data_IF_239612051362
#
_entry.id   IF_239612051362
#
_cell.length_a   1.000
_cell.length_b   1.000
_cell.length_c   1.000
_cell.angle_alpha   90.00
_cell.angle_beta   90.00
_cell.angle_gamma   90.00
#
_symmetry.space_group_name_H-M   'P 1'
#
loop_
_entity.id
_entity.type
_entity.pdbx_description
1 polymer ?
#
# COMPACT_ATOMS: atom_id res chain seq x y z
N UNK A 1 -4.22 -25.24 87.13
CA UNK A 1 -5.26 -23.82 86.59
C UNK A 1 -3.88 -23.26 85.07
N UNK A 2 -3.71 -23.99 84.10
CA UNK A 2 -2.78 -23.19 83.24
C UNK A 2 -3.58 -22.21 82.86
N UNK A 3 -2.58 -21.22 82.34
CA UNK A 3 -3.14 -20.15 81.54
C UNK A 3 -2.55 -20.10 80.14
N UNK A 4 -3.30 -20.49 78.64
CA UNK A 4 -2.82 -20.63 77.17
C UNK A 4 -2.88 -18.87 77.04
N UNK A 5 -1.40 -18.65 77.06
CA UNK A 5 -0.88 -17.02 76.09
C UNK A 5 -1.03 -17.48 74.66
N UNK A 6 -2.36 -17.06 74.03
CA UNK A 6 -2.16 -16.98 72.72
C UNK A 6 -1.23 -16.15 71.93
N UNK A 7 -0.36 -16.28 71.52
CA UNK A 7 0.50 -15.22 70.95
C UNK A 7 -0.01 -15.15 69.01
N UNK A 8 -0.12 -13.75 68.63
CA UNK A 8 -0.94 -13.05 67.53
C UNK A 8 0.45 -12.95 67.00
N UNK A 9 0.94 -13.56 65.83
CA UNK A 9 1.92 -12.96 65.18
C UNK A 9 1.52 -11.75 63.91
N UNK A 10 1.82 -10.79 63.96
CA UNK A 10 1.55 -10.12 63.13
C UNK A 10 2.12 -9.95 61.84
N UNK A 11 1.79 -10.43 60.51
CA UNK A 11 2.70 -10.33 59.40
C UNK A 11 2.48 -9.20 58.62
N UNK A 12 3.81 -8.12 58.89
CA UNK A 12 3.82 -7.15 58.05
C UNK A 12 3.73 -7.54 56.55
N UNK A 13 2.95 -7.80 55.47
CA UNK A 13 3.51 -7.81 53.85
C UNK A 13 4.42 -6.70 53.66
N UNK A 14 5.10 -6.25 53.85
CA UNK A 14 6.07 -5.43 52.80
C UNK A 14 5.87 -5.42 51.32
N UNK A 15 4.69 -4.78 50.68
CA UNK A 15 4.45 -4.21 49.01
C UNK A 15 5.88 -3.25 48.69
N UNK A 16 6.63 -4.50 48.06
CA UNK A 16 7.75 -3.65 47.48
C UNK A 16 7.05 -3.00 46.03
N UNK A 17 7.06 -1.75 45.96
CA UNK A 17 6.17 -1.42 44.94
C UNK A 17 7.70 -1.05 43.91
N UNK A 18 7.59 -2.15 43.13
CA UNK A 18 8.61 -1.81 42.06
C UNK A 18 8.69 -0.55 40.66
N UNK A 19 8.90 -0.02 41.10
CA UNK A 19 8.61 1.36 39.67
C UNK A 19 9.80 1.39 38.62
N UNK A 20 8.94 0.32 37.94
CA UNK A 20 9.66 0.15 36.46
C UNK A 20 9.94 1.68 35.74
N UNK A 21 10.77 2.08 36.06
CA UNK A 21 11.29 3.39 35.29
C UNK A 21 11.28 2.38 33.89
N UNK A 22 10.15 2.97 33.15
CA UNK A 22 10.91 3.24 31.57
C UNK A 22 11.70 3.95 31.11
N UNK A 23 12.77 3.76 30.87
CA UNK A 23 13.88 4.43 29.89
C UNK A 23 12.80 4.69 28.58
N UNK A 24 13.20 6.15 28.40
CA UNK A 24 13.07 6.37 27.03
C UNK A 24 13.93 5.70 25.82
N UNK A 25 13.52 4.44 25.52
CA UNK A 25 14.17 3.67 24.09
C UNK A 25 14.91 4.79 23.32
N UNK A 26 15.97 4.97 23.23
CA UNK A 26 16.31 5.81 21.99
C UNK A 26 15.82 4.71 21.09
N UNK A 27 14.78 5.68 19.77
CA UNK A 27 14.34 5.29 18.95
C UNK A 27 15.88 4.73 17.59
N UNK A 28 16.06 3.49 17.59
CA UNK A 28 17.06 3.47 16.55
C UNK A 28 16.49 3.41 14.91
N UNK A 29 16.95 4.26 14.25
CA UNK A 29 16.57 5.04 13.40
C UNK A 29 16.27 3.63 12.10
N UNK A 30 16.84 2.43 12.13
CA UNK A 30 16.61 1.51 11.14
C UNK A 30 14.82 0.84 11.85
N UNK A 31 14.31 1.15 12.54
CA UNK A 31 12.80 0.30 12.97
C UNK A 31 12.39 0.85 11.97
N UNK A 32 11.21 -0.04 11.16
CA UNK A 32 10.32 0.28 10.20
C UNK A 32 9.20 1.74 11.04
N UNK A 33 8.58 2.22 9.86
CA UNK A 33 7.54 3.25 10.79
C UNK A 33 6.46 2.50 10.31
N UNK A 34 5.82 2.01 11.59
CA UNK A 34 4.28 1.47 11.33
C UNK A 34 2.94 2.51 11.21
N UNK A 35 2.46 2.83 10.01
CA UNK A 35 1.41 3.94 10.08
C UNK A 35 0.54 3.61 11.09
N UNK A 36 0.00 4.67 11.30
CA UNK A 36 -1.63 4.79 12.08
C UNK A 36 -2.52 4.44 10.63
N UNK A 37 -3.23 3.26 10.58
CA UNK A 37 -4.41 3.29 10.21
C UNK A 37 -5.79 3.73 10.25
N UNK A 38 -5.93 4.45 11.37
CA UNK A 38 -7.31 4.49 12.10
C UNK A 38 -8.29 5.68 11.71
N UNK A 39 -7.41 6.16 10.68
CA UNK A 39 -7.90 7.56 10.38
C UNK A 39 -7.66 7.50 8.42
N UNK A 40 -7.26 6.47 8.12
CA UNK A 40 -6.50 5.91 6.77
C UNK A 40 -8.49 6.07 5.62
N UNK A 41 -7.83 6.69 4.44
CA UNK A 41 -9.30 6.39 3.21
C UNK A 41 -8.89 5.19 2.62
N UNK A 42 -10.10 3.99 3.04
CA UNK A 42 -10.66 2.99 2.31
C UNK A 42 -10.85 2.74 0.99
N UNK A 43 -10.39 1.95 0.19
CA UNK A 43 -10.54 1.71 -1.13
C UNK A 43 -10.74 0.60 -1.63
N UNK A 44 -11.87 -0.20 -1.95
CA UNK A 44 -12.46 -1.44 -2.39
C UNK A 44 -11.82 -1.65 -3.44
N UNK A 45 -11.44 -2.48 -3.85
CA UNK A 45 -11.18 -3.07 -5.50
C UNK A 45 -11.96 -4.29 -5.76
N UNK A 46 -12.77 -4.48 -6.30
CA UNK A 46 -13.25 -5.56 -7.14
C UNK A 46 -12.49 -6.66 -8.42
N UNK A 47 -12.18 -7.59 -7.93
CA UNK A 47 -11.09 -7.69 -9.24
C UNK A 47 -12.08 -9.30 -9.96
N UNK A 48 -11.54 -9.30 -11.18
CA UNK A 48 -11.87 -10.65 -11.82
C UNK A 48 -10.35 -11.15 -12.26
N UNK A 49 -10.26 -12.51 -12.25
CA UNK A 49 -9.91 -13.28 -13.43
C UNK A 49 -10.20 -14.21 -14.42
N UNK A 50 -10.10 -13.35 -15.48
CA UNK A 50 -10.95 -14.25 -16.68
C UNK A 50 -10.89 -13.39 -17.65
N UNK A 51 -12.27 -13.47 -18.76
CA UNK A 51 -12.71 -13.34 -20.23
C UNK A 51 -12.99 -11.74 -20.04
N UNK A 52 -14.34 -11.94 -18.85
CA UNK A 52 -15.50 -11.15 -18.47
C UNK A 52 -15.75 -11.11 -16.62
N UNK A 53 -16.48 -10.51 -16.35
CA UNK A 53 -16.56 -10.74 -14.91
C UNK A 53 -17.74 -11.10 -14.69
N UNK A 54 -18.44 -11.85 -15.39
CA UNK A 54 -19.51 -12.83 -15.16
C UNK A 54 -19.06 -14.12 -15.68
N UNK A 55 -18.32 -14.25 -16.52
CA UNK A 55 -17.28 -15.75 -16.97
C UNK A 55 -16.11 -15.85 -16.39
N UNK A 56 -16.28 -15.17 -14.84
CA UNK A 56 -14.78 -15.04 -14.49
C UNK A 56 -14.40 -16.28 -13.83
N UNK A 57 -13.04 -16.83 -13.85
CA UNK A 57 -13.02 -18.19 -13.29
C UNK A 57 -12.89 -17.69 -11.73
N UNK A 58 -12.38 -16.57 -11.24
CA UNK A 58 -12.65 -16.78 -9.57
C UNK A 58 -12.73 -14.81 -9.83
N UNK A 59 -13.47 -14.29 -8.69
CA UNK A 59 -13.62 -12.98 -8.28
C UNK A 59 -13.19 -12.81 -7.16
N UNK A 60 -12.63 -11.70 -6.56
CA UNK A 60 -11.74 -11.51 -4.97
C UNK A 60 -11.89 -10.09 -5.29
N UNK A 61 -12.59 -9.35 -3.53
CA UNK A 61 -13.06 -8.24 -2.75
C UNK A 61 -11.60 -7.85 -2.16
N UNK A 62 -10.63 -6.64 -2.51
CA UNK A 62 -9.18 -6.35 -1.85
C UNK A 62 -9.63 -4.93 -0.97
N UNK A 63 -9.59 -4.78 0.14
CA UNK A 63 -9.73 -3.54 0.57
C UNK A 63 -8.25 -3.01 1.31
N UNK A 64 -7.51 -1.77 0.34
CA UNK A 64 -6.81 -0.87 0.91
C UNK A 64 -6.89 0.28 1.42
N UNK A 65 -5.95 0.06 2.71
CA UNK A 65 -6.10 2.03 3.61
C UNK A 65 -4.93 2.42 3.25
N UNK A 66 -5.26 3.32 2.31
CA UNK A 66 -4.42 4.67 2.17
C UNK A 66 -3.74 5.17 3.72
N UNK A 67 -2.21 5.91 3.31
CA UNK A 67 -1.38 6.31 4.38
C UNK A 67 -1.62 7.77 4.11
N UNK A 68 -2.72 8.68 3.92
CA UNK A 68 -3.12 10.18 3.80
C UNK A 68 -2.41 10.89 4.65
N UNK A 69 -2.04 10.79 5.65
CA UNK A 69 -0.96 11.54 6.39
C UNK A 69 0.70 11.34 6.80
N UNK A 70 0.79 10.30 5.99
CA UNK A 70 2.40 10.35 5.76
C UNK A 70 2.98 9.90 4.55
N UNK A 71 2.05 9.98 3.61
CA UNK A 71 2.28 9.75 1.98
C UNK A 71 1.01 10.42 1.24
N UNK A 72 1.03 11.94 1.47
CA UNK A 72 -0.49 12.80 1.03
C UNK A 72 -0.76 12.92 -0.26
N UNK A 73 0.55 13.08 -1.38
CA UNK A 73 0.12 12.93 -2.11
C UNK A 73 0.18 11.68 -3.26
N UNK A 74 0.74 10.98 -3.09
CA UNK A 74 0.48 9.69 -3.54
C UNK A 74 -1.00 8.81 -3.72
N UNK A 75 -1.31 9.07 -1.65
CA UNK A 75 -2.47 8.58 -1.39
C UNK A 75 -3.75 9.65 -2.28
N UNK A 76 -3.57 11.01 -2.23
CA UNK A 76 -4.40 11.96 -2.51
C UNK A 76 -4.71 11.56 -4.52
N UNK A 77 -3.37 11.27 -4.78
CA UNK A 77 -3.52 10.73 -6.33
C UNK A 77 -4.02 9.35 -6.84
N UNK A 78 -3.77 8.29 -5.64
CA UNK A 78 -4.66 7.18 -6.20
C UNK A 78 -6.49 7.08 -6.00
N UNK A 79 -6.22 7.54 -4.76
CA UNK A 79 -7.81 8.53 -4.35
C UNK A 79 -8.96 8.44 -5.40
N UNK A 80 -7.96 10.25 -5.94
CA UNK A 80 -8.95 10.59 -7.13
C UNK A 80 -8.87 10.06 -8.66
N UNK A 81 -7.59 9.20 -8.50
CA UNK A 81 -7.80 8.11 -9.53
C UNK A 81 -9.59 7.04 -9.49
N UNK A 82 -9.44 6.59 -8.20
CA UNK A 82 -10.61 5.89 -7.89
C UNK A 82 -12.16 6.54 -7.93
N UNK A 83 -11.90 7.98 -7.60
CA UNK A 83 -13.40 8.90 -7.35
C UNK A 83 -13.48 9.41 -9.06
N UNK A 84 -12.64 9.15 -10.21
CA UNK A 84 -12.71 9.39 -11.47
C UNK A 84 -13.20 8.49 -12.41
N UNK A 85 -13.41 7.13 -11.57
CA UNK A 85 -13.41 5.80 -11.97
C UNK A 85 -12.14 4.98 -12.88
N UNK A 86 -11.17 5.99 -12.68
CA UNK A 86 -10.41 5.53 -13.93
C UNK A 86 -9.72 4.11 -13.97
N UNK A 87 -9.83 3.50 -13.12
CA UNK A 87 -8.99 2.10 -12.16
C UNK A 87 -10.24 0.82 -12.72
N UNK A 88 -11.53 1.51 -13.03
CA UNK A 88 -12.52 0.27 -13.93
C UNK A 88 -12.20 -0.16 -14.66
N UNK A 89 -12.13 -1.48 -14.93
CA UNK A 89 -11.71 -2.52 -16.10
C UNK A 89 -10.15 -2.30 -16.34
N UNK A 90 -9.63 -1.81 -15.37
CA UNK A 90 -7.92 -2.00 -15.85
C UNK A 90 -7.35 -2.76 -15.43
N UNK A 91 -6.41 -3.85 -16.20
CA UNK A 91 -5.85 -4.93 -16.13
C UNK A 91 -4.22 -4.52 -14.96
N UNK A 92 -4.22 -5.67 -14.84
CA UNK A 92 -3.15 -5.43 -13.79
C UNK A 92 -2.32 -6.86 -14.87
N UNK A 93 -1.33 -5.69 -15.55
CA UNK A 93 -0.29 -5.91 -16.79
C UNK A 93 0.94 -6.72 -16.70
N UNK A 94 1.27 -6.76 -15.25
CA UNK A 94 2.33 -7.13 -15.22
C UNK A 94 1.87 -7.98 -13.63
N UNK A 95 2.74 -9.28 -13.69
CA UNK A 95 2.10 -9.84 -12.49
C UNK A 95 3.57 -10.84 -11.99
N UNK A 96 4.18 -10.88 -11.07
CA UNK A 96 5.55 -11.46 -10.62
C UNK A 96 5.28 -12.29 -9.26
N UNK A 97 5.38 -13.46 -9.40
CA UNK A 97 5.39 -14.47 -8.13
C UNK A 97 6.53 -13.83 -7.24
N UNK A 98 6.24 -13.99 -6.02
CA UNK A 98 7.46 -13.79 -4.91
C UNK A 98 7.89 -12.47 -4.80
N UNK A 99 6.85 -11.46 -5.65
CA UNK A 99 7.88 -10.04 -5.75
C UNK A 99 6.40 -9.41 -6.00
N UNK A 100 5.48 -8.95 -6.91
CA UNK A 100 4.59 -8.05 -6.77
C UNK A 100 3.67 -8.35 -8.25
N UNK A 101 1.99 -7.19 -7.94
CA UNK A 101 1.11 -7.44 -9.32
C UNK A 101 1.24 -5.63 -9.88
N UNK A 102 1.11 -5.43 -10.91
CA UNK A 102 1.07 -4.16 -10.94
C UNK A 102 0.17 -3.96 -12.05
N UNK A 103 -0.47 -2.70 -11.75
CA UNK A 103 -1.58 -2.08 -12.38
C UNK A 103 -1.76 -0.60 -12.57
N UNK A 104 -2.89 -0.26 -12.92
CA UNK A 104 -3.05 0.96 -12.71
C UNK A 104 -2.81 1.71 -13.97
N UNK A 105 -2.43 1.45 -15.48
CA UNK A 105 -2.44 1.93 -16.63
C UNK A 105 -3.49 2.27 -17.05
N UNK A 106 -4.49 2.97 -16.88
CA UNK A 106 -6.04 3.22 -17.29
C UNK A 106 -6.30 3.74 -18.79
N UNK A 107 -4.87 3.90 -19.30
CA UNK A 107 -4.94 4.47 -20.55
C UNK A 107 -4.33 3.16 -21.67
N UNK A 108 -3.76 2.88 -21.38
CA UNK A 108 -2.85 1.44 -22.42
C UNK A 108 -3.07 0.06 -22.12
N UNK A 109 -3.46 0.00 -20.66
CA UNK A 109 -3.71 -1.56 -20.06
C UNK A 109 -2.21 -2.44 -20.56
N UNK A 110 -1.04 -1.77 -20.95
CA UNK A 110 -0.35 -2.53 -21.12
C UNK A 110 1.50 -1.90 -20.37
N UNK A 111 1.39 -0.89 -19.08
CA UNK A 111 2.35 0.11 -18.58
C UNK A 111 3.03 0.80 -19.25
N UNK A 112 2.77 1.26 -20.45
CA UNK A 112 3.31 2.00 -21.30
C UNK A 112 2.40 3.63 -20.74
N UNK A 113 1.25 4.03 -20.04
CA UNK A 113 0.21 4.80 -19.99
C UNK A 113 -0.02 5.41 -18.40
N UNK A 114 -0.61 5.99 -18.17
CA UNK A 114 -1.39 6.73 -16.87
C UNK A 114 -0.15 7.86 -16.34
N UNK A 115 -1.01 8.82 -15.70
CA UNK A 115 -0.22 10.18 -15.67
C UNK A 115 -1.07 10.56 -14.02
N UNK A 116 -0.50 11.10 -13.74
CA UNK A 116 -1.17 12.41 -12.11
C UNK A 116 -3.03 12.73 -12.30
N UNK A 117 -3.33 12.10 -11.43
CA UNK A 117 -5.22 12.58 -11.35
C UNK A 117 -5.03 14.29 -11.54
N UNK A 118 -3.95 14.88 -10.67
CA UNK A 118 -4.01 16.63 -10.12
C UNK A 118 -2.68 16.74 -10.82
N UNK A 119 -2.91 17.80 -10.48
CA UNK A 119 -1.13 18.87 -10.33
C UNK A 119 -0.45 18.89 -9.23
N UNK A 120 0.40 18.24 -9.41
CA UNK A 120 1.40 18.24 -7.98
C UNK A 120 2.93 19.13 -8.30
N UNK A 121 2.88 19.99 -9.39
CA UNK A 121 4.08 20.78 -9.46
C UNK A 121 5.06 19.93 -10.52
N UNK A 122 4.69 18.58 -11.27
CA UNK A 122 5.85 17.78 -11.81
C UNK A 122 4.89 17.84 -13.15
N UNK A 123 5.83 17.70 -14.53
CA UNK A 123 5.81 17.78 -15.83
C UNK A 123 6.96 16.67 -16.29
N UNK A 124 6.82 15.27 -16.67
CA UNK A 124 7.86 14.30 -16.99
C UNK A 124 8.59 13.93 -16.08
N UNK A 125 8.23 14.15 -14.51
CA UNK A 125 8.73 14.19 -13.49
C UNK A 125 10.02 15.58 -13.55
N UNK A 126 9.37 16.58 -13.88
CA UNK A 126 10.48 17.34 -13.61
C UNK A 126 9.65 18.61 -13.05
N UNK A 127 10.04 19.25 -12.03
CA UNK A 127 9.32 20.54 -11.47
C UNK A 127 9.10 21.89 -12.60
N UNK A 128 7.86 21.73 -12.42
CA UNK A 128 7.30 23.15 -13.51
C UNK A 128 6.39 23.80 -13.06
N UNK A 129 5.78 24.84 -13.84
CA UNK A 129 4.53 25.33 -13.57
C UNK A 129 3.58 24.76 -14.14
N UNK A 130 2.39 24.95 -14.37
CA UNK A 130 0.78 23.79 -14.80
C UNK A 130 1.11 24.23 -16.38
N UNK A 131 1.11 25.81 -16.54
CA UNK A 131 1.11 26.72 -17.55
C UNK A 131 2.77 25.86 -18.67
N UNK A 132 3.45 25.47 -18.49
CA UNK A 132 4.44 25.25 -18.85
C UNK A 132 4.22 23.65 -19.37
N UNK A 133 3.63 23.03 -18.53
CA UNK A 133 3.53 21.08 -19.06
C UNK A 133 2.32 21.17 -20.33
N UNK A 134 2.55 20.44 -21.03
CA UNK A 134 2.05 20.66 -22.37
C UNK A 134 0.46 19.50 -22.41
N UNK A 135 0.48 18.87 -21.34
CA UNK A 135 -1.02 18.25 -21.16
C UNK A 135 -0.99 17.53 -19.69
N UNK A 136 -2.19 16.99 -19.18
CA UNK A 136 -2.27 16.32 -18.30
C UNK A 136 -1.45 15.04 -18.25
N UNK A 137 -1.64 14.81 -19.57
CA UNK A 137 -0.79 13.20 -19.68
C UNK A 137 0.76 13.27 -19.35
N UNK A 138 1.41 13.93 -19.21
CA UNK A 138 2.80 14.44 -18.81
C UNK A 138 2.76 14.99 -17.18
N UNK A 139 1.39 15.09 -16.68
CA UNK A 139 1.52 15.28 -15.17
C UNK A 139 2.23 14.01 -14.40
N UNK A 140 2.79 14.28 -13.19
CA UNK A 140 3.41 13.09 -12.22
C UNK A 140 3.54 13.79 -10.91
N UNK A 141 3.79 12.55 -10.25
CA UNK A 141 3.71 12.62 -8.62
C UNK A 141 5.31 13.14 -8.09
N UNK A 142 5.75 13.83 -7.21
CA UNK A 142 6.40 13.45 -6.95
C UNK A 142 6.80 12.40 -5.72
N UNK A 143 8.24 12.09 -5.65
CA UNK A 143 8.63 11.13 -4.96
C UNK A 143 8.37 11.02 -3.18
N UNK A 144 7.66 10.29 -2.78
CA UNK A 144 7.30 10.39 -0.91
C UNK A 144 7.81 8.98 -0.34
N UNK A 145 9.45 8.80 -0.67
CA UNK A 145 9.93 7.70 -0.64
C UNK A 145 10.95 7.28 0.36
N UNK A 146 11.49 8.65 1.22
CA UNK A 146 12.15 8.69 2.16
C UNK A 146 11.94 9.23 3.88
N UNK A 147 10.60 7.84 4.00
CA UNK A 147 9.90 7.99 5.25
C UNK A 147 9.90 7.08 5.81
N UNK A 148 10.96 6.02 5.80
CA UNK A 148 11.31 4.68 6.64
C UNK A 148 9.56 3.61 6.26
N UNK A 149 9.21 4.26 5.29
CA UNK A 149 8.35 2.91 4.95
C UNK A 149 8.75 1.79 4.12
N UNK A 150 8.64 0.45 4.49
CA UNK A 150 9.17 -0.61 3.84
C UNK A 150 7.91 -1.40 3.23
N UNK A 151 8.44 -2.15 1.79
CA UNK A 151 7.52 -3.00 1.34
C UNK A 151 7.17 -4.34 1.99
N UNK A 152 6.63 -3.97 2.87
CA UNK A 152 6.53 -5.52 3.22
C UNK A 152 5.36 -6.35 2.88
N UNK A 153 4.80 -7.24 2.81
CA UNK A 153 3.81 -7.91 3.08
C UNK A 153 2.41 -7.12 2.49
N UNK A 154 1.66 -7.44 1.63
CA UNK A 154 0.19 -6.76 1.35
C UNK A 154 0.43 -4.96 1.04
N UNK A 155 1.92 -4.44 1.37
CA UNK A 155 1.92 -2.59 0.77
C UNK A 155 1.74 -2.90 -0.35
N UNK A 156 0.92 -1.37 -0.81
CA UNK A 156 0.46 -0.71 -2.13
C UNK A 156 1.75 0.13 -1.85
N UNK A 157 2.28 0.25 -3.51
CA UNK A 157 3.65 1.59 -3.09
C UNK A 157 3.26 1.93 -5.20
N UNK A 158 3.67 3.12 -5.33
CA UNK A 158 3.44 3.73 -6.79
C UNK A 158 4.65 3.20 -7.53
N UNK A 159 4.24 2.92 -9.07
CA UNK A 159 5.05 2.57 -10.00
C UNK A 159 5.84 3.86 -10.57
N UNK A 160 6.73 3.84 -10.57
CA UNK A 160 7.66 5.26 -11.82
C UNK A 160 8.82 4.59 -12.71
N UNK A 161 8.87 5.21 -13.53
CA UNK A 161 9.99 5.17 -14.30
C UNK A 161 11.54 5.28 -13.37
N UNK A 162 12.72 5.35 -14.52
CA UNK A 162 14.03 5.47 -13.77
C UNK A 162 14.37 6.71 -12.55
N UNK A 163 13.27 8.01 -13.50
CA UNK A 163 12.92 9.29 -13.19
C UNK A 163 12.42 9.22 -11.88
N UNK A 164 12.65 10.00 -10.27
CA UNK A 164 12.29 9.66 -9.20
C UNK A 164 11.06 10.12 -9.11
N UNK A 165 10.49 11.48 -9.69
CA UNK A 165 9.12 12.54 -9.54
C UNK A 165 8.51 11.91 -10.72
N UNK A 166 8.71 10.64 -11.64
CA UNK A 166 7.83 10.04 -12.67
C UNK A 166 6.64 9.30 -12.03
N UNK A 167 6.29 9.02 -11.46
CA UNK A 167 4.86 8.55 -11.05
C UNK A 167 3.94 8.94 -11.71
N UNK A 168 2.82 8.13 -12.14
CA UNK A 168 1.66 8.51 -12.94
C UNK A 168 0.40 8.12 -12.02
N UNK A 169 -0.46 7.02 -12.69
CA UNK A 169 -1.45 6.32 -11.92
C UNK A 169 -0.77 4.91 -11.84
N UNK A 170 0.11 4.59 -11.95
CA UNK A 170 0.52 3.23 -12.19
C UNK A 170 0.72 2.30 -10.56
N UNK A 171 0.66 1.46 -9.99
CA UNK A 171 0.99 1.12 -8.59
C UNK A 171 1.12 -0.30 -8.90
N UNK A 172 1.58 -1.25 -7.70
CA UNK A 172 1.75 -2.23 -7.33
C UNK A 172 1.43 -2.98 -6.06
N UNK A 173 1.14 -4.08 -5.64
CA UNK A 173 0.68 -4.81 -4.48
C UNK A 173 1.48 -5.64 -4.01
N UNK A 174 2.18 -5.72 -3.14
CA UNK A 174 3.13 -6.75 -2.70
C UNK A 174 2.65 -7.81 -1.91
N UNK A 175 2.50 -8.87 -2.66
CA UNK A 175 1.96 -10.23 -2.42
C UNK A 175 2.15 -10.57 -0.52
N UNK A 176 1.50 -11.27 0.18
CA UNK A 176 1.38 -11.71 1.37
C UNK A 176 2.43 -12.65 2.22
N UNK A 177 3.19 -13.26 0.76
CA UNK A 177 4.50 -13.94 1.29
C UNK A 177 5.92 -13.34 0.33
N UNK A 178 5.59 -12.15 -0.06
CA UNK A 178 6.95 -11.27 -0.93
C UNK A 178 7.27 -10.29 0.34
N UNK A 179 8.86 -10.01 -0.24
CA UNK A 179 9.14 -8.62 0.79
C UNK A 179 10.28 -8.24 -0.04
N UNK A 180 9.83 -7.41 -0.88
CA UNK A 180 10.82 -6.48 -2.17
C UNK A 180 11.90 -5.56 -1.25
N UNK A 181 12.66 -5.81 -0.13
CA UNK A 181 13.37 -5.06 0.67
C UNK A 181 14.20 -3.85 -0.41
N UNK A 182 14.77 -4.53 -1.79
CA UNK A 182 15.84 -3.39 -2.79
C UNK A 182 15.07 -2.22 -3.27
N UNK A 183 13.34 -2.34 -3.20
CA UNK A 183 12.75 -0.93 -3.08
C UNK A 183 12.72 -0.06 -2.11
N UNK A 184 13.07 -0.38 -1.20
CA UNK A 184 12.69 0.39 0.22
C UNK A 184 13.63 1.84 -0.12
N UNK A 185 12.82 2.86 0.29
CA UNK A 185 13.58 3.98 0.07
C UNK A 185 13.85 4.44 -1.60
N UNK A 186 13.42 4.07 -2.10
CA UNK A 186 13.40 4.36 -3.91
C UNK A 186 12.38 4.37 -4.52
N UNK A 187 10.90 3.74 -4.38
CA UNK A 187 9.42 3.77 -4.61
C UNK A 187 8.65 4.33 -3.09
N UNK A 188 7.84 4.63 -3.23
CA UNK A 188 6.67 5.63 -2.19
C UNK A 188 5.90 4.04 -2.05
N UNK A 189 5.63 3.50 -0.62
CA UNK A 189 4.51 3.12 -0.33
C UNK A 189 3.62 3.73 0.53
N UNK A 190 2.05 4.07 -0.11
CA UNK A 190 1.12 4.79 0.33
C UNK A 190 0.23 4.12 0.84
N UNK A 191 0.19 2.85 0.91
CA UNK A 191 -0.97 2.12 1.77
C UNK A 191 -0.71 0.91 1.79
N UNK A 192 -2.01 -0.21 2.65
CA UNK A 192 -1.61 -1.09 2.50
C UNK A 192 -3.11 -2.16 2.11
N UNK A 193 -2.77 -3.43 1.83
CA UNK A 193 -4.13 -4.17 1.69
C UNK A 193 -4.34 -4.88 3.43
N UNK A 194 -5.72 -4.26 3.69
CA UNK A 194 -5.87 -4.43 4.81
C UNK A 194 -7.44 -5.83 4.78
N UNK A 195 -7.84 -5.77 4.11
CA UNK A 195 -8.40 -6.87 3.54
C UNK A 195 -8.29 -7.91 2.48
N UNK A 196 -7.95 -9.16 1.89
CA UNK A 196 -8.04 -9.77 1.01
C UNK A 196 -6.46 -10.40 0.46
N UNK A 197 -5.58 -9.70 1.31
CA UNK A 197 -4.27 -9.86 0.85
C UNK A 197 -4.00 -11.24 0.30
N UNK A 198 -4.51 -12.01 0.77
CA UNK A 198 -4.37 -13.74 0.36
C UNK A 198 -5.21 -13.77 -1.05
N UNK A 199 -5.93 -12.87 -1.19
CA UNK A 199 -6.28 -12.94 -3.00
C UNK A 199 -5.09 -12.24 -3.92
N UNK A 200 -4.34 -11.33 -3.26
CA UNK A 200 -3.23 -10.91 -3.74
C UNK A 200 -1.93 -11.60 -4.14
N UNK A 201 -1.83 -12.74 -3.51
CA UNK A 201 -0.83 -13.62 -3.47
C UNK A 201 -1.14 -15.00 -4.40
N UNK A 202 -2.61 -15.41 -4.38
CA UNK A 202 -3.08 -15.71 -5.34
C UNK A 202 -3.07 -15.56 -6.97
N UNK A 203 -3.56 -14.30 -6.82
CA UNK A 203 -3.14 -13.31 -8.34
C UNK A 203 -1.90 -13.24 -8.63
N UNK A 204 -1.03 -13.01 -8.06
CA UNK A 204 0.58 -13.43 -8.00
C UNK A 204 0.89 -14.90 -8.75
N UNK A 205 0.43 -15.73 -8.57
CA UNK A 205 0.61 -17.35 -8.75
C UNK A 205 0.08 -17.46 -10.25
N UNK A 206 -0.89 -16.46 -10.84
CA UNK A 206 -1.31 -16.73 -12.30
C UNK A 206 -0.49 -17.19 -13.07
N UNK A 207 -0.81 -17.90 -14.40
CA UNK A 207 0.34 -18.05 -15.77
C UNK A 207 0.48 -16.89 -16.56
N UNK A 208 1.79 -16.73 -16.22
CA UNK A 208 2.19 -15.35 -16.74
C UNK A 208 2.66 -15.51 -18.49
N UNK A 209 2.56 -15.14 -18.93
CA UNK A 209 3.34 -15.13 -20.83
C UNK A 209 4.45 -13.84 -20.91
N UNK A 210 4.70 -13.49 -22.26
CA UNK A 210 5.64 -12.96 -22.31
C UNK A 210 5.58 -11.17 -21.39
N UNK A 211 6.71 -10.82 -20.57
CA UNK A 211 6.41 -9.46 -19.90
C UNK A 211 5.50 -9.50 -18.80
N UNK A 212 5.84 -10.46 -18.43
CA UNK A 212 5.32 -11.55 -16.96
C UNK A 212 3.76 -10.71 -17.36
N UNK A 213 3.11 -10.86 -18.55
CA UNK A 213 1.53 -10.44 -18.28
C UNK A 213 0.47 -11.54 -18.28
N UNK A 214 -0.16 -11.78 -17.27
CA UNK A 214 -1.54 -12.47 -17.34
C UNK A 214 -1.75 -12.97 -18.36
N UNK A 215 -1.77 -14.61 -18.75
CA UNK A 215 -2.27 -15.12 -20.08
C UNK A 215 -4.03 -15.00 -20.07
N UNK A 216 -4.50 -15.46 -19.02
CA UNK A 216 -6.16 -15.38 -18.63
C UNK A 216 -6.35 -13.55 -18.14
N UNK A 217 -6.45 -12.89 -18.43
CA UNK A 217 -7.03 -11.30 -17.65
C UNK A 217 -7.23 -11.30 -16.30
N UNK A 218 -5.94 -10.78 -15.53
CA UNK A 218 -6.42 -10.05 -14.33
C UNK A 218 -7.48 -8.61 -14.11
N UNK A 219 -8.56 -8.45 -13.83
CA UNK A 219 -8.85 -7.15 -14.11
C UNK A 219 -8.94 -6.34 -13.02
N UNK A 220 -9.19 -5.55 -12.36
CA UNK A 220 -9.88 -4.56 -11.34
C UNK A 220 -11.42 -3.96 -12.46
N UNK A 221 -12.39 -5.19 -11.47
CA UNK A 221 -13.70 -4.44 -12.52
C UNK A 221 -14.40 -3.13 -12.07
N UNK A 222 -14.05 -2.82 -10.51
CA UNK A 222 -14.51 -1.50 -10.00
C UNK A 222 -13.92 -1.17 -8.87
N UNK A 223 -13.22 0.11 -8.54
CA UNK A 223 -12.56 0.64 -7.26
C UNK A 223 -13.14 1.53 -6.67
N UNK A 224 -13.55 1.17 -5.33
CA UNK A 224 -14.84 2.75 -5.11
C UNK A 224 -13.95 3.05 -3.48
N UNK A 225 -14.10 4.05 -3.80
CA UNK A 225 -13.45 4.54 -1.50
C UNK A 225 -14.66 4.41 -1.22
N UNK A 226 -15.04 4.18 0.01
CA UNK A 226 -15.41 3.97 0.92
C UNK A 226 -15.72 4.86 1.44
N UNK A 227 -17.27 5.10 1.91
CA UNK A 227 -17.89 6.39 3.23
C UNK A 227 -17.48 5.78 4.44
#
# INVERSE_FOLDING_TARGET
>A
MERVVTNKHLFAVCILSILMMTSPGCLDNDDPVEPDLSDGTEVTLEIYHGSSFEGAEANYTVVITLYDELVPLHADNFKSHVMEGNFNNVTFHRVIDNFMIQGGDFQNHDGTGGYAANWYGYCNGQEANQSDCSSQGSWTVPLEADLGLQHLPCTVSMARTNVPNSAGSQFFIVPGDSNPSHLDGEYAVFGEVTEGCEHITTISQVETGQNDRPILPVVIHTATVNE
#
